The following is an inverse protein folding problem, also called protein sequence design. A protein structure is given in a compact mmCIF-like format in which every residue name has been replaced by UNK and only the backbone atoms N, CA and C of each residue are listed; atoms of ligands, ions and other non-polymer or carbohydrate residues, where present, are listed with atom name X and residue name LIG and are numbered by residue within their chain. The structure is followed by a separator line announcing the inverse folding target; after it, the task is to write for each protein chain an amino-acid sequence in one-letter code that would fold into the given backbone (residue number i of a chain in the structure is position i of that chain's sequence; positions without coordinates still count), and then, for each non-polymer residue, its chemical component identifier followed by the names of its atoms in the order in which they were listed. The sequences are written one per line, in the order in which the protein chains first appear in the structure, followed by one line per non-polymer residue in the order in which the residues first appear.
data_IF_550524743591
#
_entry.id   IF_550524743591
#
_cell.length_a   1.000
_cell.length_b   1.000
_cell.length_c   1.000
_cell.angle_alpha   90.00
_cell.angle_beta   90.00
_cell.angle_gamma   90.00
#
_symmetry.space_group_name_H-M   'P 1'
#
loop_
_entity.id
_entity.type
_entity.pdbx_description
1 polymer ?
#
# COMPACT_ATOMS: atom_id res chain seq x y z
N UNK A 1 -5.92 -16.95 -11.04
CA UNK A 1 -6.87 -17.26 -9.88
C UNK A 1 -6.91 -18.75 -9.55
N UNK A 2 -7.05 -19.46 -8.41
CA UNK A 2 -7.30 -20.41 -7.81
C UNK A 2 -8.53 -21.05 -8.56
N UNK A 3 -8.82 -21.80 -8.53
CA UNK A 3 -10.44 -22.61 -8.73
C UNK A 3 -10.10 -24.42 -7.55
N UNK A 4 -11.24 -24.37 -6.77
CA UNK A 4 -11.17 -25.53 -6.15
C UNK A 4 -12.86 -25.85 -6.03
N UNK A 5 -13.40 -27.07 -5.94
CA UNK A 5 -14.33 -27.74 -6.60
C UNK A 5 -14.52 -28.93 -4.74
N UNK A 6 -15.66 -28.19 -3.91
CA UNK A 6 -15.66 -28.75 -2.83
C UNK A 6 -17.58 -29.62 -3.26
N UNK A 7 -17.52 -31.25 -2.63
CA UNK A 7 -18.61 -31.30 -2.57
C UNK A 7 -19.26 -31.51 -0.80
N UNK A 8 -20.23 -30.71 -0.63
CA UNK A 8 -21.02 -30.28 0.37
C UNK A 8 -22.34 -30.86 0.75
N UNK A 9 -23.23 -32.13 1.35
CA UNK A 9 -24.39 -32.50 1.52
C UNK A 9 -24.84 -32.72 0.18
N UNK A 10 -24.15 -33.38 -0.45
CA UNK A 10 -24.37 -33.85 -2.18
C UNK A 10 -24.47 -32.47 -3.36
N UNK A 11 -23.97 -31.50 -2.78
CA UNK A 11 -23.93 -30.11 -4.00
C UNK A 11 -22.39 -29.82 -4.21
N UNK A 12 -22.12 -30.13 -5.46
CA UNK A 12 -20.79 -29.53 -6.18
C UNK A 12 -21.18 -27.82 -5.60
N UNK A 13 -19.93 -26.85 -4.87
CA UNK A 13 -19.69 -26.11 -4.57
C UNK A 13 -18.15 -25.75 -5.37
N UNK A 14 -18.05 -24.42 -5.83
CA UNK A 14 -17.04 -24.12 -6.61
C UNK A 14 -16.55 -22.64 -5.93
N UNK A 15 -15.48 -22.91 -5.20
CA UNK A 15 -14.66 -21.70 -4.84
C UNK A 15 -13.24 -21.02 -5.63
N UNK A 16 -13.35 -20.28 -5.14
CA UNK A 16 -12.05 -19.01 -5.97
C UNK A 16 -10.98 -18.14 -4.82
N UNK A 17 -9.96 -18.36 -5.08
CA UNK A 17 -9.02 -17.51 -4.44
C UNK A 17 -7.69 -16.63 -5.13
N UNK A 18 -7.75 -15.75 -5.21
CA UNK A 18 -6.62 -14.64 -5.60
C UNK A 18 -5.34 -15.50 -5.90
N UNK A 19 -4.38 -15.91 -7.09
CA UNK A 19 -2.79 -16.06 -7.06
C UNK A 19 -1.93 -15.09 -6.53
N UNK A 20 -2.21 -13.32 -6.31
CA UNK A 20 -1.70 -12.41 -5.91
C UNK A 20 -2.27 -11.13 -5.21
N UNK A 21 -1.51 -10.40 -4.69
CA UNK A 21 -2.00 -9.42 -4.19
C UNK A 21 -3.18 -8.81 -4.89
N UNK A 22 -2.60 -8.60 -6.27
CA UNK A 22 -3.55 -7.44 -7.21
C UNK A 22 -4.57 -8.14 -7.89
N UNK A 23 -4.23 -9.40 -7.48
CA UNK A 23 -5.80 -10.05 -7.82
C UNK A 23 -6.81 -10.03 -6.75
N UNK A 24 -6.41 -10.04 -5.50
CA UNK A 24 -7.65 -9.68 -4.14
C UNK A 24 -8.70 -8.29 -4.70
N UNK A 25 -9.83 -8.92 -4.72
CA UNK A 25 -10.80 -7.72 -4.70
C UNK A 25 -10.58 -7.24 -3.30
N UNK A 26 -11.45 -5.47 -3.46
CA UNK A 26 -11.58 -5.11 -2.06
C UNK A 26 -12.21 -5.76 -0.63
N UNK A 27 -13.30 -6.70 -1.00
CA UNK A 27 -13.23 -7.19 0.07
C UNK A 27 -12.43 -8.38 0.83
N UNK A 28 -12.18 -8.76 -0.25
CA UNK A 28 -10.66 -9.78 0.13
C UNK A 28 -9.43 -9.33 1.13
N UNK A 29 -9.48 -7.73 0.75
CA UNK A 29 -8.21 -7.06 0.98
C UNK A 29 -8.58 -6.68 2.60
N UNK A 30 -9.69 -6.28 2.50
CA UNK A 30 -10.43 -5.96 3.85
C UNK A 30 -10.54 -6.62 4.75
N UNK A 31 -10.59 -8.26 4.61
CA UNK A 31 -10.81 -9.37 5.31
C UNK A 31 -9.50 -9.68 5.81
N UNK A 32 -8.14 -9.51 4.92
CA UNK A 32 -7.03 -9.87 5.10
C UNK A 32 -6.32 -8.41 6.25
N UNK A 33 -6.72 -7.10 6.06
CA UNK A 33 -6.54 -6.43 6.93
C UNK A 33 -7.38 -6.27 8.04
N UNK A 34 -8.12 -6.70 8.51
CA UNK A 34 -9.17 -7.16 9.75
C UNK A 34 -8.86 -8.10 10.12
N UNK A 35 -7.86 -9.29 9.68
CA UNK A 35 -7.58 -10.41 10.84
C UNK A 35 -6.03 -10.24 10.76
N UNK A 36 -5.45 -9.45 10.57
CA UNK A 36 -4.28 -9.19 10.67
C UNK A 36 -3.72 -8.30 11.95
N UNK A 37 -4.93 -7.71 12.13
CA UNK A 37 -5.27 -6.28 13.26
C UNK A 37 -5.85 -7.39 14.72
N UNK A 38 -6.09 -8.47 14.62
CA UNK A 38 -6.58 -9.41 15.49
C UNK A 38 -5.71 -9.44 16.97
N UNK A 39 -5.92 -9.84 17.65
CA UNK A 39 -4.93 -10.12 18.63
C UNK A 39 -5.12 -11.68 19.29
N UNK A 40 -5.24 -12.83 17.93
CA UNK A 40 -5.08 -14.04 17.64
C UNK A 40 -3.84 -14.76 17.04
N UNK A 41 -3.41 -16.13 17.58
CA UNK A 41 -2.36 -16.78 17.17
C UNK A 41 -2.46 -16.57 15.33
N UNK A 42 -1.28 -16.52 14.86
CA UNK A 42 -1.18 -16.50 13.68
C UNK A 42 -1.86 -17.09 12.22
N UNK A 43 -1.81 -18.44 12.96
CA UNK A 43 -2.07 -19.78 12.46
C UNK A 43 -3.59 -19.70 12.28
N UNK A 44 -4.41 -19.33 13.48
CA UNK A 44 -5.76 -19.08 13.36
C UNK A 44 -6.36 -18.46 12.92
N UNK A 45 -5.91 -17.12 12.39
CA UNK A 45 -5.60 -15.42 11.95
C UNK A 45 -5.82 -16.38 10.56
N UNK A 46 -4.53 -17.16 10.26
CA UNK A 46 -4.52 -17.41 8.43
C UNK A 46 -5.72 -18.54 7.82
N UNK A 47 -5.79 -19.31 8.87
CA UNK A 47 -6.79 -19.92 8.48
C UNK A 47 -8.00 -19.37 8.26
N UNK A 48 -8.51 -18.40 9.46
CA UNK A 48 -9.69 -17.58 9.13
C UNK A 48 -9.85 -16.68 7.80
N UNK A 49 -8.65 -15.96 7.80
CA UNK A 49 -8.67 -15.19 6.38
C UNK A 49 -8.76 -16.14 5.01
N UNK A 50 -8.04 -17.37 5.26
CA UNK A 50 -8.23 -18.20 3.83
C UNK A 50 -9.96 -18.63 3.85
N UNK A 51 -10.42 -18.91 4.77
CA UNK A 51 -12.17 -19.61 4.67
C UNK A 51 -12.17 -18.43 4.38
N UNK A 52 -12.34 -17.29 4.64
CA UNK A 52 -13.44 -15.96 4.40
C UNK A 52 -12.93 -15.46 3.08
N UNK A 53 -12.13 -15.75 2.24
CA UNK A 53 -11.02 -14.81 0.65
C UNK A 53 -11.41 -16.01 0.04
N UNK A 54 -11.85 -17.16 0.30
CA UNK A 54 -12.22 -18.81 -1.01
C UNK A 54 -13.77 -18.56 -0.66
N UNK A 55 -14.53 -17.73 0.45
CA UNK A 55 -15.98 -16.97 0.34
C UNK A 55 -16.43 -18.18 1.31
N UNK A 56 -15.94 -19.06 1.96
CA UNK A 56 -15.86 -20.63 2.78
C UNK A 56 -16.79 -20.60 4.01
N UNK A 57 -17.96 -20.84 4.19
CA UNK A 57 -18.29 -20.70 5.56
C UNK A 57 -16.77 -21.68 6.38
N UNK A 58 -16.69 -21.24 7.85
CA UNK A 58 -15.95 -21.75 8.48
C UNK A 58 -16.18 -22.85 8.86
N UNK A 59 -17.20 -23.06 8.96
CA UNK A 59 -17.87 -24.66 9.57
C UNK A 59 -17.54 -25.44 8.33
N UNK A 60 -17.51 -25.34 7.17
CA UNK A 60 -16.94 -26.29 6.36
C UNK A 60 -15.77 -26.11 6.46
N UNK A 61 -14.87 -25.19 6.15
CA UNK A 61 -13.39 -25.34 6.50
C UNK A 61 -13.38 -25.84 7.14
N UNK A 62 -13.53 -25.58 8.76
CA UNK A 62 -13.26 -26.43 9.66
C UNK A 62 -13.56 -28.48 9.71
N UNK A 63 -14.54 -29.08 8.40
CA UNK A 63 -15.05 -30.21 8.84
C UNK A 63 -13.76 -30.82 7.28
N UNK A 64 -12.92 -29.67 6.51
CA UNK A 64 -11.84 -30.33 6.23
C UNK A 64 -10.63 -30.85 6.77
N UNK A 65 -10.24 -31.86 5.99
CA UNK A 65 -9.08 -32.80 6.85
C UNK A 65 -7.74 -32.00 6.47
N UNK A 66 -6.83 -32.14 7.82
CA UNK A 66 -5.83 -31.19 7.58
C UNK A 66 -4.81 -31.05 6.50
N UNK A 67 -5.03 -31.90 6.00
CA UNK A 67 -3.86 -32.20 4.62
C UNK A 67 -4.58 -31.32 3.73
N UNK A 68 -6.11 -31.16 3.36
CA UNK A 68 -6.92 -30.29 2.70
C UNK A 68 -6.55 -28.39 3.26
N UNK A 69 -6.82 -28.27 4.52
CA UNK A 69 -7.02 -27.26 5.44
C UNK A 69 -5.50 -26.83 4.70
N UNK A 70 -4.29 -27.46 5.22
CA UNK A 70 -3.02 -27.12 4.38
C UNK A 70 -2.77 -26.55 3.13
N UNK A 71 -3.46 -27.08 2.25
CA UNK A 71 -3.44 -27.06 0.58
C UNK A 71 -4.08 -25.94 0.76
N UNK A 72 -5.09 -25.53 0.85
CA UNK A 72 -5.90 -24.36 0.45
C UNK A 72 -4.77 -23.43 1.50
N UNK A 73 -4.44 -23.16 2.55
CA UNK A 73 -3.81 -22.45 2.81
C UNK A 73 -2.43 -21.98 2.52
N UNK A 74 -1.68 -23.01 1.79
CA UNK A 74 -0.60 -22.88 0.86
C UNK A 74 -0.81 -21.71 -0.29
N UNK A 75 -2.53 -21.88 -1.43
CA UNK A 75 -2.58 -21.08 -1.83
C UNK A 75 -2.34 -19.11 -1.59
N UNK A 76 -2.74 -19.50 -0.62
CA UNK A 76 -2.38 -17.75 0.09
C UNK A 76 -1.20 -18.00 0.37
N UNK A 77 -0.41 -18.45 0.72
CA UNK A 77 0.74 -18.42 1.68
C UNK A 77 1.56 -17.18 0.80
N UNK A 78 1.34 -16.41 -0.66
CA UNK A 78 1.86 -15.10 -0.58
C UNK A 78 1.56 -13.80 0.36
N UNK A 79 0.47 -13.94 0.92
CA UNK A 79 0.00 -13.42 1.65
C UNK A 79 1.07 -12.86 3.41
N UNK A 80 1.25 -13.92 3.25
CA UNK A 80 2.27 -14.32 4.81
C UNK A 80 3.73 -13.84 4.24
N UNK A 81 4.24 -13.83 3.12
CA UNK A 81 5.75 -13.10 1.88
C UNK A 81 5.31 -11.68 1.69
N UNK A 82 6.21 -11.46 1.35
CA UNK A 82 6.60 -9.78 1.13
C UNK A 82 5.38 -9.34 0.30
N UNK A 83 4.64 -8.05 0.87
CA UNK A 83 3.77 -7.40 0.14
C UNK A 83 4.18 -7.31 -1.06
N UNK A 84 3.52 -6.88 -2.10
CA UNK A 84 3.60 -6.91 -3.54
C UNK A 84 1.94 -6.22 -4.13
N UNK A 85 1.64 -5.68 -3.18
CA UNK A 85 0.43 -4.63 -3.73
C UNK A 85 0.65 -3.62 -4.31
N UNK A 86 0.35 -3.32 -5.71
CA UNK A 86 0.32 -2.33 -6.70
C UNK A 86 -0.46 -1.98 -7.11
N UNK A 87 -1.77 -2.46 -7.86
CA UNK A 87 -3.12 -2.38 -8.23
C UNK A 87 -3.82 -1.62 -7.00
N UNK A 88 -4.56 -0.42 -7.19
CA UNK A 88 -5.35 0.40 -5.94
C UNK A 88 -6.57 -0.56 -6.27
N UNK A 89 -6.55 -1.74 -5.45
CA UNK A 89 -7.94 -2.82 -5.30
C UNK A 89 -8.66 -1.67 -4.29
N UNK A 90 -8.69 -1.08 -3.54
CA UNK A 90 -9.54 -0.03 -2.76
C UNK A 90 -10.43 0.42 -3.54
N UNK A 91 -9.99 1.01 -4.94
CA UNK A 91 -10.65 2.21 -5.90
C UNK A 91 -11.00 3.63 -4.96
N UNK A 92 -12.39 3.53 -4.32
CA UNK A 92 -13.09 4.56 -3.79
C UNK A 92 -13.84 3.90 -2.66
N UNK A 93 -13.98 4.87 -1.67
CA UNK A 93 -14.79 4.73 -0.63
C UNK A 93 -15.37 5.90 -0.07
N UNK A 94 -16.09 5.96 0.93
CA UNK A 94 -16.95 7.18 1.34
C UNK A 94 -16.67 7.18 2.80
N UNK A 95 -16.52 8.52 3.45
CA UNK A 95 -16.53 8.96 4.60
C UNK A 95 -17.72 9.52 4.80
N UNK A 96 -18.63 9.62 5.81
CA UNK A 96 -19.95 10.25 5.45
C UNK A 96 -20.70 10.01 4.35
N UNK A 97 -21.03 11.29 3.77
CA UNK A 97 -21.49 11.40 2.46
C UNK A 97 -20.72 12.02 1.48
N UNK A 98 -19.02 12.09 1.81
CA UNK A 98 -17.93 12.53 0.63
C UNK A 98 -17.30 11.29 0.31
N UNK A 99 -17.30 11.22 -1.06
CA UNK A 99 -16.34 9.95 -1.50
C UNK A 99 -15.42 10.39 -2.03
N UNK A 100 -14.22 9.17 -1.65
CA UNK A 100 -12.74 9.46 -1.93
C UNK A 100 -12.30 8.81 -2.98
N UNK A 101 -11.63 9.06 -3.46
CA UNK A 101 -10.47 8.45 -4.89
C UNK A 101 -9.58 8.02 -4.27
N UNK A 102 -8.68 7.02 -4.94
CA UNK A 102 -7.62 6.67 -4.64
C UNK A 102 -6.68 7.31 -5.89
N UNK A 103 -5.38 6.99 -5.82
CA UNK A 103 -4.78 6.86 -7.09
C UNK A 103 -4.84 5.74 -7.72
N UNK A 104 -4.39 6.12 -9.40
CA UNK A 104 -4.09 4.75 -9.74
C UNK A 104 -2.77 3.49 -9.69
N UNK A 105 -3.12 2.79 -9.90
CA UNK A 105 -2.00 1.93 -9.95
C UNK A 105 -0.16 2.15 -9.68
N UNK A 106 0.55 1.68 -8.63
CA UNK A 106 1.71 1.96 -8.18
C UNK A 106 2.10 2.98 -8.04
N UNK A 107 1.01 4.14 -8.02
CA UNK A 107 0.73 5.21 -7.52
C UNK A 107 1.36 6.47 -8.85
N UNK A 108 1.21 5.90 -9.78
CA UNK A 108 0.89 6.48 -11.41
C UNK A 108 0.65 7.86 -11.41
N UNK A 109 -0.65 8.05 -11.03
CA UNK A 109 -1.19 9.53 -10.67
C UNK A 109 -1.05 10.20 -9.95
N UNK A 110 0.09 10.35 -8.88
CA UNK A 110 0.89 10.95 -8.14
C UNK A 110 1.65 12.37 -8.64
N UNK A 111 1.73 13.57 -8.29
CA UNK A 111 2.98 14.01 -8.24
C UNK A 111 4.14 13.91 -7.14
N UNK A 112 5.44 14.24 -7.37
CA UNK A 112 6.54 14.48 -6.64
C UNK A 112 6.02 14.76 -5.20
N UNK A 113 5.18 15.82 -5.07
CA UNK A 113 5.00 16.54 -4.10
C UNK A 113 3.92 15.70 -2.93
N UNK A 114 3.27 15.18 -4.28
CA UNK A 114 2.32 14.01 -3.15
C UNK A 114 2.83 13.07 -2.88
N UNK A 115 4.02 12.56 -3.04
CA UNK A 115 4.78 11.84 -3.24
C UNK A 115 5.75 11.76 -1.73
N UNK A 116 5.86 12.91 -1.46
CA UNK A 116 7.24 13.43 -0.55
C UNK A 116 6.00 13.13 0.58
N UNK A 117 4.69 14.09 0.59
CA UNK A 117 4.22 13.89 1.56
C UNK A 117 3.83 13.07 2.61
N UNK A 118 3.12 11.66 1.48
CA UNK A 118 3.19 10.24 1.60
C UNK A 118 4.05 9.36 2.33
N UNK A 119 5.36 9.63 1.97
CA UNK A 119 6.91 9.11 2.57
C UNK A 119 6.63 9.48 3.99
N UNK A 120 6.99 11.25 4.19
CA UNK A 120 7.09 11.25 5.55
C UNK A 120 5.94 10.99 6.31
N UNK A 121 4.74 11.30 6.08
CA UNK A 121 3.87 10.57 6.85
C UNK A 121 4.18 9.04 7.32
N UNK A 122 4.64 8.03 6.36
CA UNK A 122 4.82 6.86 6.16
C UNK A 122 5.64 6.25 7.08
N UNK A 123 6.69 7.17 6.91
CA UNK A 123 8.35 7.16 8.01
C UNK A 123 7.92 7.29 9.27
N UNK A 124 6.92 8.38 9.41
CA UNK A 124 6.67 9.26 10.79
C UNK A 124 5.56 8.47 11.65
N UNK A 125 4.44 7.27 10.76
CA UNK A 125 3.80 6.73 11.24
C UNK A 125 4.56 5.15 12.00
N UNK A 126 5.70 5.33 10.99
CA UNK A 126 6.26 3.76 11.36
C UNK A 126 7.18 3.36 12.63
N UNK A 127 7.55 4.98 13.13
CA UNK A 127 8.38 5.69 14.42
C UNK A 127 7.52 6.03 15.05
N UNK A 128 5.96 6.37 14.99
CA UNK A 128 5.43 6.70 16.29
C UNK A 128 4.61 6.04 16.47
N UNK A 129 4.22 5.13 15.59
CA UNK A 129 2.59 4.14 15.52
C UNK A 129 1.17 5.41 15.77
N UNK A 130 1.45 6.37 15.58
CA UNK A 130 0.09 7.80 15.93
C UNK A 130 -0.80 7.43 14.62
N UNK A 131 -2.18 7.23 14.88
CA UNK A 131 -2.88 6.62 13.89
C UNK A 131 -3.43 8.23 12.94
N UNK A 132 -3.41 9.57 13.57
CA UNK A 132 -3.07 10.57 13.00
C UNK A 132 -2.55 10.54 11.47
N UNK A 133 -0.79 10.03 11.87
CA UNK A 133 0.30 10.37 10.91
C UNK A 133 -0.78 9.41 9.92
N UNK A 134 -1.45 8.16 9.99
CA UNK A 134 -1.78 7.30 9.27
C UNK A 134 -3.24 8.07 8.22
N UNK A 135 -3.80 8.67 9.29
CA UNK A 135 -4.82 9.64 8.33
C UNK A 135 -4.65 10.48 7.62
N UNK A 136 -3.22 11.15 7.92
CA UNK A 136 -2.68 12.16 6.92
C UNK A 136 -2.52 11.55 6.02
N UNK A 137 -1.50 9.76 5.84
CA UNK A 137 -1.23 9.06 4.53
C UNK A 137 -2.30 8.92 3.63
N UNK A 138 -3.12 8.58 4.87
CA UNK A 138 -4.78 8.00 3.60
C UNK A 138 -5.53 9.46 2.81
N UNK A 139 -5.09 10.51 3.64
CA UNK A 139 -5.93 11.68 3.28
C UNK A 139 -4.57 12.48 2.08
N UNK A 140 -3.59 12.03 1.88
CA UNK A 140 -2.47 12.26 0.82
C UNK A 140 -3.19 11.43 -0.30
N UNK A 141 -3.36 10.51 -0.07
CA UNK A 141 -3.56 9.59 -0.93
C UNK A 141 -4.72 9.40 -2.07
N UNK A 142 -5.85 9.29 -1.20
CA UNK A 142 -7.90 9.54 -1.00
C UNK A 142 -8.24 10.95 -1.58
N UNK A 143 -7.78 11.18 -2.42
CA UNK A 143 -8.62 12.84 -2.56
C UNK A 143 -10.28 12.62 -2.87
N UNK A 144 -10.84 14.04 -3.06
CA UNK A 144 -12.28 14.17 -3.27
C UNK A 144 -11.78 14.81 -4.68
N UNK A 145 -12.79 14.70 -5.50
CA UNK A 145 -12.54 15.10 -7.22
C UNK A 145 -13.10 16.30 -7.31
N UNK A 146 -14.15 17.13 -5.77
CA UNK A 146 -14.57 18.07 -6.37
C UNK A 146 -13.67 19.63 -6.07
N UNK A 147 -12.33 18.99 -4.91
CA UNK A 147 -11.30 20.11 -4.69
C UNK A 147 -10.38 19.90 -4.84
N UNK A 148 -9.62 21.60 -5.35
CA UNK A 148 -8.57 21.55 -5.31
C UNK A 148 -7.08 21.10 -4.15
N UNK A 149 -6.36 20.39 -4.48
CA UNK A 149 -5.12 19.77 -3.37
C UNK A 149 -4.51 20.88 -3.23
N UNK A 150 -4.11 21.00 -1.51
CA UNK A 150 -3.32 21.82 -1.25
C UNK A 150 -2.44 21.26 0.21
N UNK A 151 -1.57 21.34 1.10
CA UNK A 151 -1.01 21.53 2.04
C UNK A 151 -2.38 21.25 3.45
N UNK A 152 -2.86 22.68 3.48
CA UNK A 152 -3.91 22.78 4.28
C UNK A 152 -4.94 21.83 4.09
N UNK A 153 -5.15 21.43 3.22
CA UNK A 153 -6.33 20.64 2.74
C UNK A 153 -6.30 19.34 3.40
N UNK A 154 -4.59 18.95 3.04
CA UNK A 154 -4.51 17.50 3.82
C UNK A 154 -4.77 17.25 5.31
N UNK A 155 -3.86 17.98 5.95
CA UNK A 155 -4.61 18.23 7.47
C UNK A 155 -5.65 18.26 7.84
N UNK A 156 -6.76 19.09 7.40
CA UNK A 156 -8.01 19.53 7.17
C UNK A 156 -8.56 18.11 6.93
N UNK A 157 -8.62 17.39 5.47
CA UNK A 157 -9.54 15.96 5.49
C UNK A 157 -8.73 14.95 6.36
N UNK A 158 -7.18 14.81 6.56
CA UNK A 158 -7.24 13.85 7.81
C UNK A 158 -7.90 13.33 8.98
N UNK A 159 -8.27 14.80 9.71
CA UNK A 159 -9.71 14.83 10.81
C UNK A 159 -10.68 14.20 10.42
N UNK A 160 -11.14 13.84 9.34
CA UNK A 160 -12.49 13.24 9.45
C UNK A 160 -11.62 11.61 8.58
N UNK A 161 -10.57 11.21 8.20
CA UNK A 161 -10.14 9.61 8.15
C UNK A 161 -10.11 9.23 9.57
N UNK A 162 -10.01 9.96 10.40
CA UNK A 162 -10.25 9.36 11.84
C UNK A 162 -11.52 8.32 12.10
N UNK A 163 -12.81 9.13 11.06
CA UNK A 163 -13.97 8.02 11.04
C UNK A 163 -14.18 6.84 10.07
N UNK A 164 -13.02 6.82 9.18
CA UNK A 164 -12.96 5.86 7.85
C UNK A 164 -12.97 4.20 8.79
N UNK A 165 -13.28 3.75 8.24
CA UNK A 165 -12.92 1.57 8.82
C UNK A 165 -11.84 1.76 8.63
N UNK A 166 -11.63 1.41 10.07
CA UNK A 166 -9.86 0.95 10.56
C UNK A 166 -9.02 0.05 9.48
N UNK A 167 -9.84 -0.93 9.31
CA UNK A 167 -9.70 -1.93 7.99
C UNK A 167 -9.25 -1.40 6.37
N UNK A 168 -9.90 -0.18 5.91
CA UNK A 168 -10.19 0.68 5.12
C UNK A 168 -8.60 0.97 5.08
N UNK A 169 -7.95 1.96 6.24
CA UNK A 169 -6.59 3.06 6.67
C UNK A 169 -5.50 1.86 6.59
N UNK A 170 -5.85 0.46 7.05
CA UNK A 170 -4.54 -0.41 7.17
C UNK A 170 -4.51 -0.75 5.79
N UNK A 171 -5.42 -1.23 4.47
CA UNK A 171 -5.59 -1.47 3.34
C UNK A 171 -4.59 -0.42 2.31
N UNK A 172 -4.66 1.11 2.96
CA UNK A 172 -4.25 1.81 2.47
C UNK A 172 -3.09 1.83 2.59
N UNK A 173 -2.41 1.94 4.07
CA UNK A 173 -1.21 1.80 4.15
C UNK A 173 -0.22 0.42 3.61
N UNK A 174 -1.19 -0.93 3.49
CA UNK A 174 -0.56 -1.79 3.06
C UNK A 174 -0.19 -1.58 1.37
N UNK A 175 -1.51 -1.14 0.64
CA UNK A 175 -1.15 -0.47 -0.50
C UNK A 175 0.05 0.17 -0.94
N UNK A 176 -0.10 1.71 -0.08
CA UNK A 176 1.17 2.48 -0.20
C UNK A 176 2.59 1.42 0.28
N UNK A 177 2.77 0.68 0.72
CA UNK A 177 3.88 0.17 0.99
C UNK A 177 3.94 -0.65 -0.02
N UNK A 178 3.69 -1.57 -0.87
CA UNK A 178 3.79 -2.53 -1.99
C UNK A 178 3.88 -1.42 -3.29
N UNK A 179 3.44 -0.84 -3.21
CA UNK A 179 4.09 0.46 -4.17
C UNK A 179 5.14 1.57 -4.32
N UNK A 180 5.51 1.67 -2.39
CA UNK A 180 6.77 2.19 -2.03
C UNK A 180 8.32 0.89 -2.81
N UNK A 181 8.03 -0.10 -2.26
CA UNK A 181 8.49 -1.41 -2.87
C UNK A 181 8.95 -1.31 -4.07
N UNK A 182 7.92 -1.45 -4.65
CA UNK A 182 8.08 -1.27 -6.96
C UNK A 182 8.91 0.01 -6.68
N UNK A 183 8.58 1.19 -5.91
CA UNK A 183 9.28 2.12 -6.86
C UNK A 183 10.48 2.31 -6.31
N UNK A 184 11.08 1.84 -4.87
CA UNK A 184 12.50 1.46 -4.88
C UNK A 184 13.31 0.58 -5.60
N UNK A 185 12.42 -0.49 -6.24
CA UNK A 185 13.41 -1.47 -6.97
C UNK A 185 13.54 -0.74 -8.60
N UNK A 186 12.31 0.41 -9.01
CA UNK A 186 12.38 0.60 -10.34
C UNK A 186 13.60 1.38 -10.51
N UNK A 187 13.54 2.39 -8.99
CA UNK A 187 14.76 3.20 -9.42
C UNK A 187 15.92 2.73 -8.34
N UNK A 188 16.99 1.81 -8.25
CA UNK A 188 17.52 1.60 -7.49
C UNK A 188 18.70 2.17 -6.71
N UNK A 189 19.17 3.32 -8.22
CA UNK A 189 19.97 4.31 -7.86
C UNK A 189 19.52 5.45 -7.10
N UNK A 190 18.77 5.79 -7.03
CA UNK A 190 17.79 6.83 -6.23
C UNK A 190 17.71 5.91 -5.14
N UNK A 191 17.21 4.91 -4.87
CA UNK A 191 16.72 4.68 -3.76
C UNK A 191 18.11 3.26 -3.23
N UNK A 192 19.44 3.43 -3.15
CA UNK A 192 20.20 2.54 -2.52
C UNK A 192 19.88 2.22 -1.51
N UNK A 193 19.87 0.70 -1.49
CA UNK A 193 19.39 -0.08 0.02
C UNK A 193 21.01 -0.04 0.55
N UNK A 194 21.36 0.20 1.92
CA UNK A 194 22.44 0.28 2.71
C UNK A 194 23.13 -1.25 2.53
N UNK A 195 24.43 -1.47 1.83
CA UNK A 195 25.33 -2.68 2.10
C UNK A 195 24.98 -2.88 3.44
N UNK A 196 25.19 -4.66 3.77
CA UNK A 196 25.15 -5.42 4.88
C UNK A 196 26.62 -5.29 4.77
N UNK A 197 27.23 -5.21 4.00
CA UNK A 197 28.74 -5.02 4.73
C UNK A 197 29.61 -4.01 4.51
N UNK A 198 29.38 -2.75 4.18
CA UNK A 198 29.56 -1.48 4.58
C UNK A 198 29.51 -1.37 6.06
N UNK A 199 31.14 -1.09 6.46
CA UNK A 199 31.17 -0.45 8.04
C UNK A 199 30.37 1.01 8.25
N UNK A 200 29.91 1.62 7.67
CA UNK A 200 28.77 2.84 8.01
C UNK A 200 27.65 1.93 8.30
N UNK A 201 27.47 3.23 9.39
CA UNK A 201 25.91 2.57 9.91
C UNK A 201 25.23 2.83 9.17
N UNK A 202 24.24 2.31 8.94
CA UNK A 202 22.79 2.15 8.92
C UNK A 202 22.06 4.07 8.91
N UNK A 203 21.45 4.44 7.70
CA UNK A 203 20.83 5.71 7.86
C UNK A 203 20.14 5.98 9.37
N UNK A 204 20.81 6.86 10.04
CA UNK A 204 20.24 7.53 11.54
C UNK A 204 18.69 7.24 11.18
N UNK A 205 17.64 7.74 12.52
CA UNK A 205 16.50 8.18 13.24
C UNK A 205 16.21 8.88 11.85
N UNK A 206 17.08 9.62 11.03
CA UNK A 206 16.56 10.79 10.07
C UNK A 206 15.19 10.31 9.31
N UNK A 207 14.68 11.36 8.91
CA UNK A 207 13.23 10.93 8.10
C UNK A 207 13.49 11.45 6.57
N UNK A 208 13.63 10.64 5.23
CA UNK A 208 13.82 10.71 4.23
C UNK A 208 13.02 11.72 3.93
N UNK A 209 13.24 13.29 3.65
CA UNK A 209 12.70 13.90 2.83
C UNK A 209 13.36 14.37 1.42
N UNK A 210 12.18 14.55 0.79
CA UNK A 210 12.66 15.02 -0.80
C UNK A 210 12.39 16.42 -0.80
N UNK A 211 12.50 17.36 0.07
CA UNK A 211 12.19 18.37 -0.05
C UNK A 211 13.38 19.41 -1.03
N UNK A 212 14.68 18.91 -0.37
CA UNK A 212 16.08 19.05 -0.37
C UNK A 212 16.44 18.33 -2.36
N UNK A 213 16.00 17.31 -2.58
CA UNK A 213 15.77 16.74 -3.76
C UNK A 213 15.11 17.69 -4.67
N UNK A 214 14.13 18.00 -4.49
CA UNK A 214 12.97 18.57 -5.41
C UNK A 214 13.53 19.88 -5.78
N UNK A 215 14.49 20.88 -4.50
CA UNK A 215 14.75 21.87 -4.66
C UNK A 215 15.80 22.12 -5.27
N UNK A 216 16.88 21.17 -5.34
CA UNK A 216 17.95 20.60 -6.25
C UNK A 216 17.45 20.80 -8.13
N UNK A 217 16.86 19.84 -7.98
CA UNK A 217 16.32 19.28 -9.36
C UNK A 217 15.48 20.93 -10.16
N UNK A 218 15.15 21.85 -9.05
CA UNK A 218 13.91 22.65 -9.17
C UNK A 218 15.01 24.38 -9.72
N UNK A 219 14.43 24.86 -10.92
CA UNK A 219 14.73 26.05 -11.34
C UNK A 219 15.80 25.23 -12.64
N UNK A 220 15.76 24.46 -13.04
CA UNK A 220 16.68 23.59 -14.17
C UNK A 220 15.51 23.43 -14.70
N UNK A 221 14.91 21.85 -15.27
CA UNK A 221 14.18 21.29 -16.31
C UNK A 221 12.21 21.76 -16.03
N UNK A 222 11.84 21.39 -14.80
CA UNK A 222 10.81 21.78 -14.20
C UNK A 222 9.85 22.93 -14.03
N UNK A 223 10.95 24.13 -14.26
CA UNK A 223 10.50 25.67 -13.57
C UNK A 223 11.03 25.47 -12.36
N UNK A 224 10.25 26.94 -11.44
CA UNK A 224 10.10 26.98 -10.13
C UNK A 224 9.45 26.08 -9.25
N UNK A 225 10.51 26.10 -7.54
CA UNK A 225 10.04 24.86 -6.99
C UNK A 225 8.39 24.59 -6.64
N UNK A 226 7.55 25.52 -6.32
CA UNK A 226 6.01 25.05 -6.92
C UNK A 226 5.47 24.32 -8.26
N UNK A 227 6.16 24.73 -9.37
CA UNK A 227 5.58 24.04 -10.84
C UNK A 227 6.64 22.26 -10.49
N UNK A 228 7.54 22.47 -9.79
CA UNK A 228 8.37 21.03 -9.84
C UNK A 228 7.40 20.39 -8.67
N UNK A 229 7.24 20.88 -7.73
CA UNK A 229 6.16 19.71 -6.83
C UNK A 229 5.03 19.27 -7.65
N UNK A 230 3.99 19.60 -8.72
CA UNK A 230 3.55 19.14 -9.45
C UNK A 230 4.23 18.44 -10.45
N UNK A 231 4.84 18.15 -10.86
CA UNK A 231 5.62 17.38 -11.40
C UNK A 231 4.86 15.84 -11.18
N UNK A 232 4.43 15.10 -12.49
CA UNK A 232 4.12 13.53 -12.28
C UNK A 232 5.80 12.95 -11.49
N UNK A 233 4.98 11.79 -10.28
CA UNK A 233 5.95 11.60 -9.78
C UNK A 233 7.19 10.13 -10.84
N UNK A 234 6.63 9.67 -11.40
CA UNK A 234 7.58 8.68 -12.64
C UNK A 234 8.06 9.79 -13.64
N UNK A 235 7.59 11.06 -14.21
CA UNK A 235 8.29 11.81 -14.67
C UNK A 235 9.83 12.68 -13.68
N UNK A 236 9.68 12.86 -12.54
CA UNK A 236 10.56 13.15 -12.02
C UNK A 236 11.56 12.55 -11.81
N UNK A 237 11.20 11.57 -10.95
CA UNK A 237 12.08 10.34 -11.08
C UNK A 237 12.87 9.70 -11.91
N UNK A 238 12.27 9.63 -12.96
CA UNK A 238 13.27 9.52 -14.31
C UNK A 238 14.21 10.12 -14.57
N UNK A 239 13.74 11.64 -14.30
CA UNK A 239 15.03 12.79 -14.79
C UNK A 239 15.79 12.53 -13.69
N UNK A 240 15.12 12.55 -12.21
CA UNK A 240 16.48 12.18 -11.49
C UNK A 240 17.70 11.19 -11.37
N UNK A 241 17.16 10.22 -12.16
CA UNK A 241 17.99 8.96 -12.32
C UNK A 241 18.85 8.70 -13.75
N UNK A 242 18.31 9.72 -14.42
CA UNK A 242 19.01 9.91 -15.89
C UNK A 242 20.40 11.50 -14.94
N UNK A 243 20.16 11.82 -14.41
CA UNK A 243 21.16 12.64 -14.13
C UNK A 243 22.14 12.41 -13.22
N UNK A 244 21.47 10.98 -12.67
CA UNK A 244 22.92 10.64 -11.50
C UNK A 244 23.36 9.55 -12.11
N UNK A 245 22.65 8.91 -13.31
CA UNK A 245 23.79 8.38 -14.90
C UNK A 245 24.97 8.97 -15.46
N UNK A 246 24.09 10.57 -15.28
CA UNK A 246 24.92 11.29 -16.00
C UNK A 246 25.91 11.77 -15.08
N UNK A 247 26.11 12.15 -14.08
CA UNK A 247 27.16 12.38 -12.72
C UNK A 247 27.87 11.18 -12.87
N UNK A 248 27.98 10.17 -12.85
CA UNK A 248 28.91 8.93 -12.76
C UNK A 248 29.92 8.55 -14.28
N UNK A 249 29.73 9.34 -15.50
CA UNK A 249 30.48 9.36 -16.38
C UNK A 249 31.23 10.41 -16.90
#
# INVERSE_FOLDING_TARGET
MHHINATYKGKKRFYTAPESWNELSKRQLLIWCGVIRQRVPVDLAFSTATALIYGMPLRIYNMLTEAQQSELNHTLSFLKKENRLTSNVIGSFRILCMKYIGPSGRLASLTIGDYRRAEIYYQLYLKQEDPFLLNLLAATLFKRSDKPDSDKSVARRARFFRLANPNILHAILLFYEGCREYIHKSFPRIFVKPNPNSPQPAPSNTILDFEEIILAVSGGKFGNFKYTQEVPLYTFLKHLDQEMERAKK
#
